data_IF_518876566785
#
_entry.id   IF_518876566785
#
_cell.length_a   1.000
_cell.length_b   1.000
_cell.length_c   1.000
_cell.angle_alpha   90.00
_cell.angle_beta   90.00
_cell.angle_gamma   90.00
#
_symmetry.space_group_name_H-M   'P 1'
#
loop_
_entity.id
_entity.type
_entity.pdbx_description
1 polymer ?
#
# COMPACT_ATOMS: atom_id res chain seq x y z
N UNK A 1 -5.58 -23.58 -4.33
CA UNK A 1 -6.75 -21.95 -4.32
C UNK A 1 -5.88 -21.93 -2.50
N UNK A 2 -5.88 -20.48 -2.16
CA UNK A 2 -5.32 -20.32 -0.96
C UNK A 2 -6.78 -20.67 -0.17
N UNK A 3 -6.40 -20.96 1.11
CA UNK A 3 -7.28 -21.04 2.61
C UNK A 3 -7.91 -19.91 3.13
N UNK A 4 -7.26 -18.95 2.73
CA UNK A 4 -7.40 -17.48 2.95
C UNK A 4 -8.92 -17.23 2.45
N UNK A 5 -9.40 -17.47 1.10
CA UNK A 5 -10.21 -16.94 -0.09
C UNK A 5 -11.15 -18.04 0.89
N UNK A 6 -10.79 -19.09 1.06
CA UNK A 6 -12.14 -19.72 1.74
C UNK A 6 -12.71 -19.47 2.88
N UNK A 7 -12.04 -18.99 3.53
CA UNK A 7 -11.89 -18.24 5.07
C UNK A 7 -12.88 -17.14 5.16
N UNK A 8 -12.47 -15.93 4.11
CA UNK A 8 -13.09 -14.74 3.61
C UNK A 8 -14.78 -15.28 3.70
N UNK A 9 -15.28 -16.17 3.13
CA UNK A 9 -16.26 -16.48 3.08
C UNK A 9 -17.01 -17.45 4.06
N UNK A 10 -16.58 -18.67 4.36
CA UNK A 10 -16.95 -19.26 5.67
C UNK A 10 -16.92 -18.66 6.98
N UNK A 11 -15.86 -17.72 7.26
CA UNK A 11 -15.91 -16.77 8.51
C UNK A 11 -17.38 -15.73 8.63
N UNK A 12 -18.00 -15.75 7.34
CA UNK A 12 -19.11 -14.59 8.21
C UNK A 12 -20.42 -15.52 7.05
N UNK A 13 -20.21 -16.77 7.37
CA UNK A 13 -21.08 -17.61 6.79
C UNK A 13 -21.94 -17.81 8.13
N UNK A 14 -23.14 -18.11 7.74
CA UNK A 14 -24.30 -18.54 9.05
C UNK A 14 -23.97 -20.54 9.02
N UNK A 15 -23.29 -20.85 8.08
CA UNK A 15 -23.09 -22.72 7.77
C UNK A 15 -21.73 -22.75 8.53
N UNK A 16 -21.31 -22.02 9.16
CA UNK A 16 -20.17 -22.13 10.11
C UNK A 16 -19.80 -22.87 11.52
N UNK A 17 -19.12 -23.92 11.19
CA UNK A 17 -18.95 -24.80 12.50
C UNK A 17 -17.63 -24.74 12.91
N UNK A 18 -17.02 -24.62 14.49
CA UNK A 18 -15.39 -25.13 14.33
C UNK A 18 -15.59 -26.62 15.13
N UNK A 19 -14.26 -26.42 14.66
CA UNK A 19 -13.50 -28.05 14.62
C UNK A 19 -12.27 -27.88 15.45
N UNK A 20 -12.03 -28.48 16.20
CA UNK A 20 -10.74 -28.52 16.82
C UNK A 20 -9.02 -29.27 15.98
N UNK A 21 -9.72 -30.10 15.15
CA UNK A 21 -8.54 -30.58 14.31
C UNK A 21 -8.43 -29.74 13.37
N UNK A 22 -9.61 -29.69 12.29
CA UNK A 22 -9.75 -28.56 10.83
C UNK A 22 -9.52 -27.30 11.17
N UNK A 23 -10.26 -26.12 12.04
CA UNK A 23 -10.57 -24.67 12.65
C UNK A 23 -11.95 -24.86 11.88
N UNK A 24 -12.44 -23.88 11.09
CA UNK A 24 -13.74 -23.63 10.85
C UNK A 24 -13.84 -24.66 9.38
N UNK A 25 -14.63 -25.15 9.37
CA UNK A 25 -15.65 -26.02 8.72
C UNK A 25 -17.15 -26.07 7.96
N UNK A 26 -17.70 -26.82 7.22
CA UNK A 26 -18.80 -25.90 7.02
C UNK A 26 -19.90 -26.86 7.72
N UNK A 27 -21.28 -26.37 8.57
CA UNK A 27 -21.88 -27.25 9.01
C UNK A 27 -23.08 -28.56 8.14
N UNK A 28 -23.12 -28.02 7.40
CA UNK A 28 -23.78 -28.82 6.43
C UNK A 28 -23.14 -30.34 5.60
N UNK A 29 -21.64 -29.75 5.44
CA UNK A 29 -20.85 -31.05 4.81
C UNK A 29 -19.96 -31.50 5.90
N UNK A 30 -19.99 -30.79 6.96
CA UNK A 30 -18.96 -31.30 7.89
C UNK A 30 -17.28 -31.21 7.69
N UNK A 31 -16.69 -30.24 6.28
CA UNK A 31 -15.85 -30.71 5.97
C UNK A 31 -15.44 -29.35 5.25
N UNK A 32 -13.67 -28.98 5.18
CA UNK A 32 -12.90 -27.94 4.71
C UNK A 32 -13.96 -27.45 3.55
N UNK A 33 -14.03 -25.96 3.10
CA UNK A 33 -14.48 -25.60 1.76
C UNK A 33 -13.75 -25.87 0.76
N UNK A 34 -14.02 -26.33 -0.41
CA UNK A 34 -13.44 -26.87 -1.31
C UNK A 34 -13.98 -25.96 -2.76
N UNK A 35 -14.75 -25.39 -2.82
CA UNK A 35 -15.15 -24.38 -3.71
C UNK A 35 -14.28 -23.91 -4.59
N UNK A 36 -14.52 -23.62 -5.97
CA UNK A 36 -13.29 -22.88 -6.52
C UNK A 36 -13.83 -21.27 -6.67
N UNK A 37 -14.79 -20.90 -7.13
CA UNK A 37 -15.03 -19.35 -7.02
C UNK A 37 -15.69 -18.93 -6.25
N UNK A 38 -17.24 -19.93 -6.11
CA UNK A 38 -18.38 -19.65 -4.91
C UNK A 38 -18.98 -20.68 -3.86
N UNK A 39 -19.55 -20.37 -3.18
CA UNK A 39 -19.84 -21.29 -2.18
C UNK A 39 -21.50 -21.39 -2.44
N UNK A 40 -22.45 -22.20 -3.35
CA UNK A 40 -24.10 -22.53 -3.57
C UNK A 40 -24.50 -21.65 -2.47
N UNK A 41 -24.23 -22.72 -1.15
CA UNK A 41 -25.27 -23.06 0.06
C UNK A 41 -24.19 -21.19 0.91
N UNK A 42 -23.70 -20.82 0.24
CA UNK A 42 -23.45 -19.06 1.68
C UNK A 42 -24.33 -18.31 2.13
N UNK A 43 -24.73 -18.40 2.95
CA UNK A 43 -25.95 -17.39 2.94
C UNK A 43 -24.77 -16.43 4.17
N UNK A 44 -24.68 -15.43 4.11
CA UNK A 44 -24.39 -14.52 4.67
C UNK A 44 -24.79 -14.37 6.14
N UNK A 45 -23.69 -14.18 7.31
CA UNK A 45 -24.36 -14.09 8.88
C UNK A 45 -23.85 -12.67 9.08
N UNK A 46 -25.10 -11.51 8.96
CA UNK A 46 -24.28 -10.11 9.20
C UNK A 46 -24.06 -9.71 10.41
N UNK A 47 -24.53 -10.84 11.62
CA UNK A 47 -24.04 -10.39 13.23
C UNK A 47 -22.63 -10.77 12.90
N UNK A 48 -21.97 -11.36 12.40
CA UNK A 48 -20.57 -12.11 12.26
C UNK A 48 -19.72 -11.29 11.89
N UNK A 49 -20.66 -10.43 10.64
CA UNK A 49 -19.66 -9.55 9.70
C UNK A 49 -19.73 -8.37 10.61
N UNK A 50 -20.82 -7.80 11.02
CA UNK A 50 -20.31 -6.57 12.37
C UNK A 50 -19.96 -6.45 12.95
N UNK A 51 -19.48 -7.70 14.01
CA UNK A 51 -18.42 -8.03 14.96
C UNK A 51 -17.51 -7.98 14.33
N UNK A 52 -16.90 -7.99 13.27
CA UNK A 52 -15.63 -8.25 12.51
C UNK A 52 -15.48 -6.65 12.13
N UNK A 53 -16.59 -5.96 11.41
CA UNK A 53 -16.10 -4.63 11.43
C UNK A 53 -16.01 -3.73 12.39
N UNK A 54 -16.79 -4.24 13.70
CA UNK A 54 -16.89 -2.87 14.95
C UNK A 54 -15.39 -3.48 15.67
N UNK A 55 -14.38 -4.31 15.55
CA UNK A 55 -13.15 -4.92 15.97
C UNK A 55 -12.05 -4.21 14.97
N UNK A 56 -12.43 -3.92 14.29
CA UNK A 56 -11.54 -3.13 13.01
C UNK A 56 -11.64 -1.85 13.28
N UNK A 57 -12.41 -1.45 13.48
CA UNK A 57 -13.04 -0.02 13.89
C UNK A 57 -12.53 0.23 15.21
N UNK A 58 -11.98 -0.41 16.12
CA UNK A 58 -12.18 -0.46 17.62
C UNK A 58 -10.40 -0.41 17.66
N UNK A 59 -9.93 -1.52 17.00
CA UNK A 59 -8.25 -1.30 16.61
C UNK A 59 -7.73 -0.41 16.07
N UNK A 60 -8.49 0.53 15.27
CA UNK A 60 -8.17 1.39 14.80
C UNK A 60 -8.05 2.82 15.31
N UNK A 61 -9.20 2.59 15.94
CA UNK A 61 -9.74 4.18 17.31
C UNK A 61 -8.16 4.19 18.34
N UNK A 62 -7.82 2.90 18.46
CA UNK A 62 -6.91 2.04 19.89
C UNK A 62 -5.34 2.86 19.41
N UNK A 63 -5.34 2.76 17.82
CA UNK A 63 -3.87 2.59 17.47
C UNK A 63 -3.20 4.05 16.66
N UNK A 64 -4.51 4.50 16.13
CA UNK A 64 -4.80 5.90 15.25
C UNK A 64 -5.31 6.78 16.02
N UNK A 65 -4.90 8.08 15.22
CA UNK A 65 -5.80 9.35 15.53
C UNK A 65 -6.60 9.46 14.60
N UNK A 66 -8.19 9.04 14.69
CA UNK A 66 -9.05 8.88 13.70
C UNK A 66 -10.13 11.06 13.87
N UNK A 67 -10.02 11.08 14.88
CA UNK A 67 -10.17 12.71 14.89
C UNK A 67 -9.50 13.71 14.25
N UNK A 68 -10.16 14.82 14.15
CA UNK A 68 -8.59 16.07 14.50
C UNK A 68 -7.92 16.19 15.11
N UNK A 69 -8.64 16.54 16.79
CA UNK A 69 -8.29 16.64 17.70
C UNK A 69 -7.05 16.07 17.99
N UNK A 70 -7.40 14.32 18.18
CA UNK A 70 -6.05 13.60 18.54
C UNK A 70 -4.96 14.35 16.93
N UNK A 71 -5.62 13.96 15.72
CA UNK A 71 -4.05 14.37 14.70
C UNK A 71 -3.68 15.67 15.21
N UNK A 72 -3.85 16.42 16.04
CA UNK A 72 -2.69 17.23 16.53
C UNK A 72 -2.07 16.56 17.41
N UNK A 73 -1.85 15.76 18.19
CA UNK A 73 -1.00 14.93 19.20
C UNK A 73 -0.31 13.81 18.61
N UNK A 74 -1.10 13.46 17.68
CA UNK A 74 -0.56 12.04 17.56
C UNK A 74 0.63 12.23 16.00
N UNK A 75 1.24 10.76 16.13
CA UNK A 75 2.40 10.73 15.02
C UNK A 75 2.10 10.00 13.95
N UNK A 76 0.32 9.51 14.13
CA UNK A 76 -0.20 8.88 13.06
C UNK A 76 -1.20 9.14 12.62
N UNK A 77 -1.84 9.80 11.93
CA UNK A 77 -3.41 9.63 11.40
C UNK A 77 -3.90 8.76 10.58
N UNK A 78 -5.55 8.60 10.96
CA UNK A 78 -5.95 7.33 9.77
C UNK A 78 -7.09 7.95 9.28
N UNK A 79 -6.87 7.89 8.09
CA UNK A 79 -7.95 8.71 6.79
C UNK A 79 -8.80 7.36 6.78
N UNK A 80 -10.53 7.36 6.60
CA UNK A 80 -10.99 7.14 6.11
C UNK A 80 -11.43 7.53 4.70
N UNK A 81 -10.85 6.96 3.29
CA UNK A 81 -11.07 7.40 2.30
C UNK A 81 -12.34 8.08 1.58
N UNK A 82 -12.28 9.48 1.33
CA UNK A 82 -13.35 9.81 0.36
C UNK A 82 -13.74 9.32 -1.15
N UNK A 83 -14.97 9.26 -1.59
CA UNK A 83 -15.28 9.08 -2.98
C UNK A 83 -14.55 10.20 -3.58
N UNK A 84 -13.53 9.71 -4.28
CA UNK A 84 -12.39 10.67 -4.91
C UNK A 84 -13.28 10.81 -6.66
N UNK A 85 -13.79 12.19 -6.84
CA UNK A 85 -14.49 12.91 -7.99
C UNK A 85 -13.40 12.89 -9.04
N UNK A 86 -12.69 12.84 -9.29
CA UNK A 86 -11.25 12.94 -10.08
C UNK A 86 -10.57 11.56 -10.22
N UNK A 87 -11.46 10.43 -10.59
CA UNK A 87 -11.16 8.79 -10.76
C UNK A 87 -9.74 8.63 -11.96
N UNK A 88 -8.48 7.90 -11.78
CA UNK A 88 -7.78 7.71 -12.49
C UNK A 88 -8.25 6.80 -13.06
N UNK A 89 -9.26 5.61 -12.57
CA UNK A 89 -9.29 4.44 -13.29
C UNK A 89 -10.91 4.04 -13.53
N UNK A 90 -11.23 4.04 -14.45
CA UNK A 90 -13.05 4.17 -14.71
C UNK A 90 -13.56 2.55 -14.30
N UNK A 91 -12.92 1.51 -14.68
CA UNK A 91 -13.17 0.38 -14.61
C UNK A 91 -12.42 -1.17 -13.62
N UNK A 92 -12.78 -1.72 -12.96
CA UNK A 92 -12.28 -2.90 -12.45
C UNK A 92 -11.23 -3.51 -13.28
N UNK A 93 -11.37 -3.41 -14.88
CA UNK A 93 -10.46 -4.28 -15.56
C UNK A 93 -9.21 -3.64 -16.24
N UNK A 94 -9.38 -2.09 -16.11
CA UNK A 94 -8.04 -1.24 -16.24
C UNK A 94 -7.51 -1.14 -15.33
N UNK A 95 -7.60 -2.08 -13.78
CA UNK A 95 -6.66 -1.76 -13.04
C UNK A 95 -6.28 -3.65 -13.31
N UNK A 96 -6.30 -4.54 -13.75
CA UNK A 96 -5.99 -5.89 -13.33
C UNK A 96 -4.46 -5.84 -14.62
N UNK A 97 -3.05 -6.33 -14.22
CA UNK A 97 -1.83 -6.13 -14.72
C UNK A 97 -1.47 -4.71 -14.08
N UNK A 98 -1.90 -4.33 -13.46
CA UNK A 98 -1.06 -2.82 -12.70
C UNK A 98 0.01 -3.53 -12.32
N UNK A 99 1.41 -2.86 -12.15
CA UNK A 99 2.55 -3.37 -11.55
C UNK A 99 3.31 -1.97 -11.05
N UNK A 100 3.01 -2.26 -9.53
CA UNK A 100 4.03 -1.12 -8.92
C UNK A 100 4.82 -1.61 -8.40
N UNK A 101 5.83 -0.52 -8.65
CA UNK A 101 7.37 -0.75 -8.39
C UNK A 101 7.68 0.36 -7.31
N UNK A 102 9.40 1.02 -6.91
CA UNK A 102 9.79 1.81 -6.42
C UNK A 102 9.97 2.88 -7.45
N UNK A 103 9.06 4.30 -6.53
CA UNK A 103 9.28 5.48 -7.31
C UNK A 103 10.58 6.11 -7.87
N UNK A 104 10.72 6.19 -9.04
CA UNK A 104 12.09 7.05 -9.66
C UNK A 104 12.21 8.20 -9.04
N UNK A 105 11.00 9.31 -8.73
CA UNK A 105 10.89 10.66 -8.46
C UNK A 105 12.66 10.46 -7.26
N UNK A 106 12.40 9.71 -6.26
CA UNK A 106 13.61 9.73 -5.58
C UNK A 106 14.91 9.85 -5.97
N UNK A 107 15.27 9.13 -7.02
CA UNK A 107 16.72 9.01 -7.71
C UNK A 107 17.02 10.38 -8.40
N UNK A 108 15.50 10.91 -9.46
CA UNK A 108 15.61 12.43 -10.03
C UNK A 108 15.79 13.65 -8.92
N UNK A 109 15.43 13.65 -7.46
CA UNK A 109 15.27 14.85 -6.53
C UNK A 109 16.79 14.74 -6.05
N UNK A 110 17.21 13.26 -6.21
CA UNK A 110 19.08 13.39 -5.79
C UNK A 110 19.96 14.53 -6.53
N UNK A 111 19.09 14.02 -8.18
CA UNK A 111 20.02 14.58 -9.53
C UNK A 111 20.21 15.64 -9.10
N UNK A 112 18.47 16.78 -8.83
CA UNK A 112 18.69 17.93 -8.86
C UNK A 112 19.31 18.50 -7.46
N UNK A 113 19.51 17.82 -6.41
CA UNK A 113 20.35 18.35 -5.06
C UNK A 113 21.60 18.73 -5.86
N UNK A 114 22.22 17.07 -5.85
CA UNK A 114 23.74 17.02 -6.53
C UNK A 114 24.11 18.54 -7.87
N UNK A 115 23.16 18.66 -8.42
CA UNK A 115 22.89 19.93 -9.67
C UNK A 115 23.24 20.92 -8.67
N UNK A 116 22.35 21.45 -7.59
CA UNK A 116 22.38 22.33 -6.85
C UNK A 116 23.76 22.84 -6.13
N UNK A 117 24.19 21.28 -5.78
CA UNK A 117 25.59 21.68 -5.10
C UNK A 117 26.45 21.97 -5.78
N UNK A 118 26.67 21.74 -6.99
CA UNK A 118 27.59 21.91 -7.99
C UNK A 118 27.53 23.20 -8.51
N UNK A 119 26.56 23.45 -8.67
CA UNK A 119 25.93 25.33 -8.94
C UNK A 119 26.79 26.02 -8.22
N UNK A 120 26.22 25.61 -6.50
CA UNK A 120 26.62 26.64 -5.31
C UNK A 120 28.36 26.34 -5.53
N UNK A 121 29.09 25.74 -5.21
CA UNK A 121 30.36 25.02 -5.42
C UNK A 121 30.71 25.75 -6.74
N UNK A 122 30.58 25.89 -7.72
CA UNK A 122 31.08 26.40 -8.76
C UNK A 122 31.31 28.57 -8.58
N UNK A 123 30.16 28.69 -8.21
CA UNK A 123 29.12 29.95 -7.76
C UNK A 123 30.45 30.70 -6.88
N UNK A 124 30.45 30.02 -5.54
CA UNK A 124 31.51 29.93 -4.92
C UNK A 124 32.57 30.20 -5.23
N UNK A 125 33.30 29.53 -5.64
CA UNK A 125 35.07 29.50 -6.44
C UNK A 125 35.10 30.92 -7.24
N UNK A 126 33.96 30.67 -8.51
CA UNK A 126 33.96 31.95 -8.84
C UNK A 126 33.95 33.50 -8.52
N UNK A 127 33.11 33.70 -7.27
CA UNK A 127 33.09 34.47 -6.47
C UNK A 127 34.43 35.56 -5.69
N UNK A 128 35.38 34.00 -5.16
CA UNK A 128 36.42 34.03 -4.43
C UNK A 128 37.97 34.36 -5.06
N UNK A 129 37.46 34.45 -6.25
CA UNK A 129 38.69 34.31 -7.53
C UNK A 129 39.92 33.42 -7.51
N UNK A 130 39.15 32.04 -6.40
CA UNK A 130 40.16 30.76 -6.64
C UNK A 130 40.58 30.11 -7.81
N UNK A 131 41.94 30.41 -8.01
CA UNK A 131 42.70 29.43 -8.78
C UNK A 131 41.96 28.09 -8.97
N UNK A 132 41.44 27.29 -10.27
CA UNK A 132 40.84 26.47 -10.60
C UNK A 132 41.95 25.47 -10.11
N UNK A 133 42.87 25.24 -9.16
CA UNK A 133 44.21 24.14 -8.42
C UNK A 133 43.34 23.08 -8.29
N UNK A 134 43.68 22.18 -9.13
CA UNK A 134 43.62 20.64 -9.07
C UNK A 134 43.52 19.98 -7.65
N UNK A 135 44.63 20.62 -7.11
CA UNK A 135 44.78 20.14 -5.72
C UNK A 135 43.78 20.31 -4.90
N UNK A 136 43.05 21.23 -5.17
CA UNK A 136 41.61 21.94 -4.26
C UNK A 136 40.88 20.99 -3.96
N UNK A 137 40.47 21.14 -2.64
CA UNK A 137 39.45 20.70 -2.25
C UNK A 137 38.02 20.49 -2.77
N UNK A 138 37.84 21.45 -3.17
CA UNK A 138 36.43 22.21 -4.14
C UNK A 138 36.76 21.74 -5.69
N UNK A 139 37.62 21.00 -6.13
CA UNK A 139 37.70 20.69 -7.33
C UNK A 139 37.55 19.04 -7.15
N UNK A 140 38.26 18.61 -6.41
CA UNK A 140 37.66 17.04 -5.78
C UNK A 140 36.33 17.15 -5.25
N UNK A 141 36.08 17.45 -4.62
CA UNK A 141 34.75 17.89 -4.56
C UNK A 141 33.42 17.71 -5.46
N UNK A 142 33.75 18.69 -6.38
CA UNK A 142 33.08 18.58 -7.63
C UNK A 142 33.26 17.62 -8.50
N UNK A 143 34.38 16.99 -8.40
CA UNK A 143 34.73 15.57 -9.67
C UNK A 143 34.14 14.58 -8.69
N UNK A 144 34.17 13.98 -7.75
CA UNK A 144 33.24 13.50 -7.06
C UNK A 144 31.95 13.31 -6.83
N UNK A 145 30.92 14.89 -7.08
CA UNK A 145 29.65 14.72 -7.36
C UNK A 145 29.38 15.15 -8.43
N UNK A 146 30.51 14.86 -9.52
CA UNK A 146 30.07 14.48 -11.03
C UNK A 146 29.53 13.23 -11.57
N UNK A 147 30.60 12.19 -11.08
CA UNK A 147 30.48 10.48 -10.37
C UNK A 147 29.38 10.23 -9.85
N UNK A 148 29.03 11.01 -8.85
CA UNK A 148 27.59 10.56 -8.37
C UNK A 148 26.47 10.57 -9.16
N UNK A 149 26.83 11.80 -9.81
CA UNK A 149 25.75 12.40 -11.12
C UNK A 149 25.46 11.55 -11.86
N UNK A 150 26.44 11.04 -12.48
CA UNK A 150 26.31 9.98 -13.58
C UNK A 150 26.12 8.86 -13.37
N UNK A 151 26.36 8.25 -12.06
CA UNK A 151 26.04 6.92 -11.51
C UNK A 151 24.42 7.41 -11.40
N UNK A 152 23.72 8.14 -10.75
CA UNK A 152 22.36 8.19 -10.16
C UNK A 152 21.31 8.62 -11.69
N UNK A 153 22.48 9.22 -12.42
CA UNK A 153 21.79 9.81 -14.36
C UNK A 153 21.60 8.15 -14.77
N UNK A 154 22.47 7.41 -14.57
CA UNK A 154 22.36 5.72 -15.29
C UNK A 154 21.90 5.40 -14.57
N UNK A 155 21.29 5.04 -13.23
CA UNK A 155 20.95 4.58 -12.12
C UNK A 155 18.68 4.66 -12.42
N UNK A 156 18.83 6.32 -12.64
CA UNK A 156 17.60 6.59 -13.03
C UNK A 156 17.22 6.14 -14.18
N UNK A 157 17.75 6.39 -15.36
CA UNK A 157 17.02 5.51 -16.57
C UNK A 157 17.23 4.60 -17.10
N UNK A 158 18.38 3.60 -16.45
CA UNK A 158 18.40 2.34 -16.83
C UNK A 158 18.03 1.10 -16.10
N UNK A 159 17.94 1.97 -14.67
CA UNK A 159 17.71 0.91 -13.47
C UNK A 159 16.33 0.72 -13.79
N UNK A 160 16.06 -0.83 -13.84
CA UNK A 160 14.52 -1.86 -14.09
C UNK A 160 14.40 -2.11 -12.47
N UNK A 161 13.19 -1.30 -11.82
CA UNK A 161 13.41 -1.45 -10.83
C UNK A 161 12.18 -3.06 -10.44
N UNK A 162 12.57 -4.26 -8.98
CA UNK A 162 12.00 -5.15 -9.79
C UNK A 162 9.75 -4.26 -9.07
N UNK A 163 9.48 -5.06 -9.33
CA UNK A 163 7.62 -5.17 -8.79
C UNK A 163 7.74 -5.62 -7.44
N UNK A 164 6.76 -4.69 -7.28
CA UNK A 164 6.51 -4.82 -5.52
C UNK A 164 5.31 -5.47 -5.12
N UNK A 165 4.19 -5.13 -5.87
CA UNK A 165 3.03 -5.06 -5.68
C UNK A 165 2.41 -5.78 -7.22
N UNK A 166 1.75 -6.24 -7.65
CA UNK A 166 0.97 -6.52 -8.42
C UNK A 166 -0.57 -7.03 -8.32
N UNK A 167 -1.44 -6.32 -9.24
CA UNK A 167 -2.83 -6.51 -9.05
C UNK A 167 -3.39 -6.97 -10.37
N UNK A 168 -3.89 -8.13 -9.80
CA UNK A 168 -4.73 -8.90 -10.61
C UNK A 168 -6.40 -9.11 -10.35
N UNK A 169 -7.38 -10.25 -11.21
CA UNK A 169 -8.34 -10.55 -10.79
C UNK A 169 -8.91 -11.10 -9.38
N UNK A 170 -7.58 -11.50 -9.25
CA UNK A 170 -8.25 -12.70 -7.81
C UNK A 170 -7.64 -11.63 -5.89
N UNK A 171 -6.53 -10.47 -6.31
CA UNK A 171 -6.30 -9.71 -5.53
C UNK A 171 -5.48 -9.18 -5.66
N UNK A 172 -4.28 -8.53 -4.67
CA UNK A 172 -3.68 -7.75 -4.43
C UNK A 172 -2.23 -8.79 -4.08
N UNK A 173 -1.18 -8.55 -4.93
CA UNK A 173 -0.22 -9.68 -4.79
C UNK A 173 0.95 -8.97 -4.20
N UNK A 174 1.57 -8.98 -3.04
CA UNK A 174 2.73 -8.56 -2.18
C UNK A 174 4.00 -9.54 -2.13
N UNK A 175 4.68 -9.89 -3.13
CA UNK A 175 5.96 -10.55 -1.72
C UNK A 175 5.67 -12.29 -2.59
N UNK A 176 5.14 -13.20 -1.58
CA UNK A 176 4.54 -14.37 -1.36
C UNK A 176 2.93 -14.20 -0.79
N UNK A 177 2.93 -13.31 -0.62
CA UNK A 177 0.81 -13.10 0.06
C UNK A 177 0.02 -12.52 -1.11
N UNK A 178 -1.39 -13.15 -0.79
CA UNK A 178 -2.09 -12.45 -1.53
C UNK A 178 -3.34 -12.67 -1.14
N UNK A 179 -3.50 -10.94 -1.07
CA UNK A 179 -4.69 -10.43 -0.46
C UNK A 179 -5.98 -10.15 -1.55
N UNK A 180 -6.73 -11.32 -0.90
CA UNK A 180 -7.63 -11.15 -1.70
C UNK A 180 -9.11 -10.65 -2.00
N UNK A 181 -9.52 -9.71 -3.19
CA UNK A 181 -10.38 -8.68 -3.09
C UNK A 181 -11.88 -9.34 -2.19
N UNK A 182 -11.77 -10.40 -2.09
CA UNK A 182 -13.29 -10.57 -0.94
C UNK A 182 -13.17 -11.21 0.28
N UNK A 183 -11.63 -10.65 0.43
CA UNK A 183 -11.23 -10.55 2.29
C UNK A 183 -11.51 -9.20 2.28
N UNK A 184 -11.13 -8.75 1.68
CA UNK A 184 -11.18 -6.91 1.96
C UNK A 184 -12.20 -6.39 2.51
N UNK A 185 -12.52 -6.21 4.22
CA UNK A 185 -13.84 -5.99 4.91
C UNK A 185 -13.67 -4.18 4.92
N UNK A 186 -12.88 -3.75 5.08
CA UNK A 186 -12.61 -2.22 4.93
C UNK A 186 -11.57 -1.84 5.13
N UNK A 187 -11.04 -0.47 4.73
CA UNK A 187 -9.73 -0.25 4.51
C UNK A 187 -9.43 1.32 4.71
N UNK A 188 -8.27 1.91 5.03
CA UNK A 188 -7.75 3.16 4.72
C UNK A 188 -6.82 3.69 4.92
N UNK A 189 -6.23 5.28 5.20
CA UNK A 189 -4.55 5.41 4.86
C UNK A 189 -4.36 6.06 6.36
N UNK A 190 -3.35 5.56 6.46
CA UNK A 190 -2.36 6.15 7.23
C UNK A 190 -1.42 7.18 6.90
N UNK A 191 -1.47 8.19 7.68
CA UNK A 191 -0.05 9.18 6.77
C UNK A 191 0.27 9.39 8.27
N UNK A 192 1.30 9.54 8.24
CA UNK A 192 2.67 9.85 9.30
C UNK A 192 2.71 11.57 9.58
N UNK A 193 3.38 11.98 10.42
CA UNK A 193 3.67 13.54 10.77
C UNK A 193 5.30 13.24 11.38
N UNK A 194 5.37 14.83 11.32
CA UNK A 194 6.49 14.69 12.44
C UNK A 194 7.86 13.71 10.91
N UNK A 195 8.77 13.46 11.23
CA UNK A 195 9.76 12.85 11.04
C UNK A 195 8.80 11.98 10.46
N UNK A 196 7.94 11.48 10.62
CA UNK A 196 7.15 10.07 9.67
C UNK A 196 6.35 10.92 8.70
N UNK A 197 6.76 12.25 8.23
CA UNK A 197 5.53 12.50 6.92
C UNK A 197 5.80 11.95 5.62
N UNK A 198 6.56 11.38 5.74
CA UNK A 198 6.97 10.79 4.52
C UNK A 198 6.46 9.39 4.35
N UNK A 199 6.02 8.74 5.79
CA UNK A 199 5.44 7.24 5.75
C UNK A 199 3.70 7.31 5.01
N UNK A 200 3.61 6.60 3.86
CA UNK A 200 2.48 6.45 3.50
C UNK A 200 1.97 4.80 3.73
N UNK A 201 0.83 4.23 4.36
CA UNK A 201 0.60 3.32 4.31
C UNK A 201 -1.26 2.87 4.37
N UNK A 202 -1.16 2.21 3.55
CA UNK A 202 -2.74 1.68 3.35
C UNK A 202 -2.88 0.58 4.49
N UNK A 203 -3.75 0.65 5.46
CA UNK A 203 -4.67 -0.39 5.93
C UNK A 203 -5.82 -0.79 5.46
N UNK A 204 -6.12 -2.60 5.57
CA UNK A 204 -6.96 -2.79 5.20
C UNK A 204 -7.16 -3.84 6.62
N UNK A 205 -8.57 -3.83 6.47
CA UNK A 205 -9.52 -4.93 7.26
C UNK A 205 -9.66 -6.05 6.61
N UNK A 206 -9.12 -7.36 6.88
CA UNK A 206 -9.63 -8.54 6.54
C UNK A 206 -10.73 -9.26 7.36
N UNK A 207 -11.47 -9.95 6.47
CA UNK A 207 -11.98 -11.27 6.91
C UNK A 207 -11.29 -11.93 7.83
N UNK A 208 -10.80 -12.79 7.37
CA UNK A 208 -9.63 -13.83 7.56
C UNK A 208 -8.63 -13.61 8.34
N UNK A 209 -7.62 -12.37 8.41
CA UNK A 209 -6.84 -12.29 9.35
C UNK A 209 -6.37 -11.03 9.86
N UNK A 210 -7.86 -10.14 10.29
CA UNK A 210 -7.55 -8.84 10.95
C UNK A 210 -7.05 -7.87 9.69
N UNK A 211 -6.07 -6.88 10.54
CA UNK A 211 -5.45 -5.69 9.74
C UNK A 211 -4.57 -5.91 9.17
N UNK A 212 -4.13 -6.12 7.95
CA UNK A 212 -3.15 -5.97 7.12
C UNK A 212 -2.48 -4.48 6.54
N UNK A 213 -1.28 -4.79 6.57
CA UNK A 213 -0.68 -3.37 6.21
C UNK A 213 -0.18 -3.34 4.79
N UNK A 214 -0.41 -2.10 4.02
CA UNK A 214 0.73 -2.24 2.80
C UNK A 214 1.49 -1.23 2.57
N UNK A 215 2.91 -1.36 2.92
CA UNK A 215 3.44 0.05 2.56
C UNK A 215 3.83 0.65 1.37
N UNK A 216 3.31 1.77 1.17
CA UNK A 216 3.20 2.28 -0.45
C UNK A 216 4.03 3.27 -0.54
N UNK A 217 4.66 3.50 0.18
CA UNK A 217 5.38 5.10 0.41
C UNK A 217 6.98 5.06 -0.96
N UNK A 218 6.96 3.96 -0.89
CA UNK A 218 8.28 3.99 -2.11
C UNK A 218 7.49 3.75 -2.99
N UNK A 219 6.40 3.16 -3.45
CA UNK A 219 5.78 2.91 -4.68
C UNK A 219 5.25 3.90 -5.61
N UNK A 220 5.46 3.73 -7.05
CA UNK A 220 5.08 4.53 -8.06
C UNK A 220 3.36 5.14 -8.05
N UNK A 221 2.66 4.57 -6.89
CA UNK A 221 1.49 5.40 -7.01
C UNK A 221 0.79 5.78 -5.53
N UNK A 222 0.23 6.84 -5.66
CA UNK A 222 -0.29 7.62 -4.53
C UNK A 222 -1.54 6.68 -3.71
N UNK A 223 -2.06 7.03 -2.69
CA UNK A 223 -2.55 6.47 -1.75
C UNK A 223 -4.19 6.19 -2.24
N UNK A 224 -4.37 7.50 -2.92
CA UNK A 224 -5.91 7.73 -3.39
C UNK A 224 -5.98 6.65 -4.33
N UNK A 225 -5.02 6.62 -5.59
CA UNK A 225 -5.04 6.18 -6.49
C UNK A 225 -4.90 4.67 -6.08
N UNK A 226 -4.21 3.84 -5.21
CA UNK A 226 -4.16 2.46 -4.74
C UNK A 226 -5.58 2.47 -3.59
N UNK A 227 -6.35 2.92 -3.12
CA UNK A 227 -7.80 3.29 -2.49
C UNK A 227 -8.43 3.47 -4.03
N UNK A 228 -8.40 3.65 -4.85
CA UNK A 228 -9.40 3.72 -5.73
C UNK A 228 -9.56 2.27 -6.67
N UNK A 229 -8.30 2.00 -6.61
CA UNK A 229 -8.35 0.11 -7.27
C UNK A 229 -8.86 -0.74 -6.28
N UNK A 230 -8.65 -0.84 -4.60
CA UNK A 230 -9.09 -1.39 -3.60
C UNK A 230 -10.99 -1.05 -4.17
N UNK A 231 -11.36 0.47 -4.42
CA UNK A 231 -12.54 0.41 -4.52
C UNK A 231 -13.60 -0.22 -5.20
N UNK A 232 -12.46 -0.20 -6.58
CA UNK A 232 -13.51 -1.00 -7.71
C UNK A 232 -13.34 -2.43 -7.60
N UNK A 233 -12.22 -3.07 -6.97
CA UNK A 233 -12.07 -4.61 -7.20
C UNK A 233 -12.63 -5.26 -5.84
N UNK A 234 -13.07 -4.61 -4.96
CA UNK A 234 -13.11 -5.21 -3.46
C UNK A 234 -15.07 -5.51 -4.06
N UNK A 235 -15.13 -7.05 -3.23
CA UNK A 235 -16.28 -7.56 -3.22
C UNK A 235 -17.80 -6.85 -2.24
N UNK A 236 -18.78 -6.68 -2.80
CA UNK A 236 -19.40 -5.93 -1.96
C UNK A 236 -20.59 -7.12 -1.30
N UNK A 237 -20.38 -7.56 -0.16
CA UNK A 237 -21.34 -8.71 0.55
C UNK A 237 -22.52 -7.97 0.76
N UNK A 238 -22.60 -6.86 1.04
CA UNK A 238 -23.96 -6.23 1.38
C UNK A 238 -24.78 -5.76 -0.18
N UNK A 239 -24.81 -5.62 -1.00
CA UNK A 239 -25.42 -5.46 -2.53
C UNK A 239 -26.56 -6.54 -3.29
N UNK A 240 -26.52 -8.03 -2.76
CA UNK A 240 -27.04 -9.00 -2.91
C UNK A 240 -28.16 -9.05 -2.12
N UNK A 241 -29.29 -8.47 -1.74
CA UNK A 241 -30.48 -8.46 -1.78
C UNK A 241 -31.49 -7.42 -2.42
#
# INVERSE_FOLDING_TARGET
MNREYHLSFCKICTNRKSSLKDGLICSLTGKIAEFEKNCTNFKIDRLELEKIKNRFETEINENYATTKLESFFSEREFEKPKKNRNRKYLTKEKTHGLEFKRDKNYDKQILVMIGVIIVMLLYGNYKNGFSWDLNSTNIIGILIMLILSVYFFYKALYHKYKTIITIDENGIHQKEKTLHWNNILDYGIIRGKGDNSMEKKIIIGTISSGIQKINISELNVTPEEFIEIIQLNKKTFYNNV
#
